data_IF_938226666415
#
_entry.id   IF_938226666415
#
_cell.length_a   1.000
_cell.length_b   1.000
_cell.length_c   1.000
_cell.angle_alpha   90.00
_cell.angle_beta   90.00
_cell.angle_gamma   90.00
#
_symmetry.space_group_name_H-M   'P 1'
#
loop_
_entity.id
_entity.type
_entity.pdbx_description
1 polymer ?
#
# COMPACT_ATOMS: atom_id res chain seq x y z
N UNK A 1 -6.89 -12.11 -2.51
CA UNK A 1 -7.17 -10.73 -1.55
C UNK A 1 -8.37 -11.41 -1.11
N UNK A 2 -8.61 -11.59 0.21
CA UNK A 2 -10.17 -11.53 1.01
C UNK A 2 -10.07 -10.26 0.90
N UNK A 3 -11.52 -9.42 0.70
CA UNK A 3 -11.69 -8.21 1.19
C UNK A 3 -12.11 -8.10 2.59
N UNK A 4 -12.44 -8.90 3.75
CA UNK A 4 -12.94 -9.09 4.85
C UNK A 4 -11.33 -9.85 6.29
N UNK A 5 -10.73 -9.78 5.44
CA UNK A 5 -9.18 -10.20 6.01
C UNK A 5 -8.86 -8.91 6.77
N UNK A 6 -8.21 -8.67 7.74
CA UNK A 6 -7.71 -7.06 8.13
C UNK A 6 -5.92 -7.06 7.57
N UNK A 7 -6.25 -5.69 6.92
CA UNK A 7 -4.65 -5.63 6.61
C UNK A 7 -3.80 -5.51 7.49
N UNK A 8 -3.19 -5.82 8.02
CA UNK A 8 -1.12 -5.65 8.40
C UNK A 8 -0.70 -4.69 7.84
N UNK A 9 -1.21 -3.71 7.80
CA UNK A 9 -0.61 -2.48 6.72
C UNK A 9 0.29 -1.31 8.08
N UNK A 10 1.32 -1.29 8.01
CA UNK A 10 2.28 -0.54 8.52
C UNK A 10 3.16 0.77 7.99
N UNK A 11 2.83 1.72 8.26
CA UNK A 11 3.81 2.75 7.61
C UNK A 11 5.31 2.92 7.73
N UNK A 12 5.87 3.09 6.48
CA UNK A 12 7.30 2.84 6.42
C UNK A 12 8.12 3.00 7.90
N UNK A 13 7.87 4.33 7.99
CA UNK A 13 8.56 5.26 8.90
C UNK A 13 7.75 4.52 10.47
N UNK A 14 7.01 4.34 10.33
CA UNK A 14 6.81 3.66 11.96
C UNK A 14 7.64 2.42 11.79
N UNK A 15 7.94 1.57 11.18
CA UNK A 15 9.04 0.41 11.24
C UNK A 15 10.06 0.87 11.12
N UNK A 16 10.74 1.72 10.76
CA UNK A 16 11.87 2.75 10.69
C UNK A 16 11.94 2.92 12.20
N UNK A 17 11.13 4.18 12.54
CA UNK A 17 11.08 4.42 14.17
C UNK A 17 11.39 2.85 14.89
N UNK A 18 10.22 1.91 14.27
CA UNK A 18 10.88 0.95 15.54
C UNK A 18 12.38 0.03 15.19
N UNK A 19 12.90 0.18 14.45
CA UNK A 19 14.19 -0.08 14.26
C UNK A 19 15.13 0.28 15.30
N UNK A 20 15.15 2.15 15.20
CA UNK A 20 16.11 2.95 15.97
C UNK A 20 15.02 2.58 17.36
N UNK A 21 13.78 2.86 17.80
CA UNK A 21 13.38 2.66 19.06
C UNK A 21 14.16 0.63 20.00
N UNK A 22 13.88 0.06 19.07
CA UNK A 22 14.11 -1.16 19.47
C UNK A 22 16.12 -1.38 19.46
N UNK A 23 16.96 -0.93 18.62
CA UNK A 23 18.13 -0.75 19.07
C UNK A 23 18.77 0.24 20.29
N UNK A 24 18.00 1.63 20.37
CA UNK A 24 18.41 2.19 21.90
C UNK A 24 17.81 1.29 22.87
N UNK A 25 16.56 0.47 23.06
CA UNK A 25 15.94 -0.29 24.17
C UNK A 25 17.30 -0.96 24.13
N UNK A 26 18.04 -2.41 22.98
CA UNK A 26 18.98 -3.14 24.08
C UNK A 26 20.25 -2.71 24.10
N UNK A 27 20.32 -1.44 23.68
CA UNK A 27 21.96 -0.33 24.10
C UNK A 27 21.79 -0.49 25.33
N UNK A 28 20.42 0.25 25.69
CA UNK A 28 20.41 0.65 27.66
C UNK A 28 20.12 -0.14 28.28
N UNK A 29 19.44 -1.69 27.48
CA UNK A 29 18.86 -2.50 28.92
C UNK A 29 19.67 -3.53 28.94
N UNK A 30 20.69 -3.91 27.74
CA UNK A 30 21.07 -5.32 27.58
C UNK A 30 20.46 -6.32 27.79
N UNK A 31 18.97 -6.55 27.99
CA UNK A 31 18.51 -7.78 28.44
C UNK A 31 17.00 -7.56 27.97
N UNK A 32 16.87 -6.50 26.41
CA UNK A 32 15.97 -6.34 25.73
C UNK A 32 15.30 -7.79 24.92
N UNK A 33 14.29 -7.95 24.54
CA UNK A 33 13.66 -8.85 23.20
C UNK A 33 14.56 -8.29 22.50
N UNK A 34 14.96 -9.90 21.54
CA UNK A 34 16.03 -9.49 20.42
C UNK A 34 14.68 -9.27 18.96
N UNK A 35 13.46 -9.81 19.24
CA UNK A 35 12.48 -10.14 18.02
C UNK A 35 11.41 -8.85 18.51
N UNK A 36 10.81 -8.16 17.50
CA UNK A 36 10.12 -7.15 17.46
C UNK A 36 9.24 -7.30 16.29
N UNK A 37 8.11 -7.41 16.51
CA UNK A 37 6.77 -7.29 15.39
C UNK A 37 6.24 -6.54 15.06
N UNK A 38 6.82 -6.05 13.76
CA UNK A 38 6.09 -4.36 13.58
C UNK A 38 4.64 -4.86 12.84
N UNK A 39 3.63 -4.93 13.47
CA UNK A 39 1.95 -5.05 12.78
C UNK A 39 0.91 -4.28 13.75
N UNK A 40 -0.07 -4.09 13.27
CA UNK A 40 -0.83 -3.27 13.87
C UNK A 40 -1.28 -4.11 15.13
N UNK A 41 -1.68 -3.74 16.42
CA UNK A 41 -1.44 -4.62 17.36
C UNK A 41 -3.33 -4.53 17.37
N UNK A 42 -3.81 -5.79 17.77
CA UNK A 42 -5.17 -6.06 18.34
C UNK A 42 -5.66 -4.89 18.42
N UNK A 43 -5.32 -3.96 20.02
CA UNK A 43 -5.99 -2.79 20.04
C UNK A 43 -6.04 -1.72 19.71
N UNK A 44 -5.38 -1.59 18.50
CA UNK A 44 -5.22 -0.14 17.42
C UNK A 44 -5.99 -0.81 16.37
N UNK A 45 -6.40 0.53 15.33
CA UNK A 45 -7.62 0.56 14.40
C UNK A 45 -7.16 -0.85 13.83
N UNK A 46 -8.38 -1.62 13.62
CA UNK A 46 -8.51 -2.54 12.59
C UNK A 46 -9.20 -2.38 11.48
N UNK A 47 -8.44 -2.24 9.92
CA UNK A 47 -8.87 -1.65 8.87
C UNK A 47 -8.54 -3.22 8.17
N UNK A 48 -9.74 -3.28 7.61
CA UNK A 48 -10.16 -4.37 6.17
C UNK A 48 -9.38 -3.46 4.99
N UNK A 49 -8.84 -5.11 4.15
CA UNK A 49 -8.49 -4.86 2.63
C UNK A 49 -9.16 -4.24 2.05
N UNK A 50 -10.39 -4.55 2.05
CA UNK A 50 -11.36 -3.57 1.37
C UNK A 50 -11.71 -2.45 1.05
N UNK A 51 -11.60 -1.63 2.69
CA UNK A 51 -11.54 -0.51 3.33
C UNK A 51 -10.69 0.39 2.80
N UNK A 52 -9.47 -0.47 2.82
CA UNK A 52 -8.22 0.24 2.70
C UNK A 52 -7.93 0.58 0.99
N UNK A 53 -8.86 -0.47 0.52
CA UNK A 53 -8.60 0.07 -1.24
C UNK A 53 -9.76 0.67 -1.30
N UNK A 54 -10.87 0.48 -1.03
CA UNK A 54 -12.15 1.74 -1.05
C UNK A 54 -11.76 3.27 -1.08
N UNK A 55 -10.64 3.40 0.21
CA UNK A 55 -10.32 4.32 0.78
C UNK A 55 -9.55 5.22 -0.08
N UNK A 56 -8.76 4.45 -0.72
CA UNK A 56 -7.37 4.42 -1.45
C UNK A 56 -8.21 5.17 -2.97
N UNK A 57 -9.24 4.20 -3.61
CA UNK A 57 -10.13 4.63 -4.40
C UNK A 57 -10.48 6.13 -4.45
N UNK A 58 -11.45 6.37 -2.97
CA UNK A 58 -12.26 7.56 -3.03
C UNK A 58 -11.06 8.48 -3.12
N UNK A 59 -10.14 8.38 -2.71
CA UNK A 59 -9.02 9.59 -2.78
C UNK A 59 -8.60 9.73 -4.21
N UNK A 60 -8.38 8.94 -4.98
CA UNK A 60 -7.61 8.85 -6.51
C UNK A 60 -8.92 9.28 -7.06
N UNK A 61 -10.29 9.56 -7.24
CA UNK A 61 -11.28 9.87 -7.86
C UNK A 61 -11.82 11.23 -7.44
N UNK A 62 -11.48 11.38 -6.53
CA UNK A 62 -12.31 12.52 -5.55
C UNK A 62 -11.28 13.61 -5.09
N UNK A 63 -10.03 13.31 -5.08
CA UNK A 63 -9.11 14.43 -4.60
C UNK A 63 -7.74 14.39 -5.11
N UNK A 64 -7.44 13.57 -5.55
CA UNK A 64 -6.02 13.13 -6.55
C UNK A 64 -6.21 12.65 -7.76
N UNK A 65 -6.90 13.05 -8.76
CA UNK A 65 -7.10 12.06 -9.83
C UNK A 65 -5.29 12.30 -10.86
N UNK A 66 -5.22 11.34 -11.69
CA UNK A 66 -4.52 11.00 -12.48
C UNK A 66 -4.39 11.31 -14.13
N UNK A 67 -3.37 11.74 -14.57
CA UNK A 67 -3.87 11.97 -16.08
C UNK A 67 -2.75 11.18 -16.89
N UNK A 68 -3.63 11.45 -18.21
CA UNK A 68 -2.27 10.45 -19.31
C UNK A 68 -2.15 8.77 -18.41
N UNK A 69 -3.58 8.41 -17.98
CA UNK A 69 -3.69 6.57 -17.79
C UNK A 69 -4.26 6.11 -18.81
N UNK A 70 -4.30 4.97 -18.90
CA UNK A 70 -4.93 4.04 -20.00
C UNK A 70 -6.52 3.69 -19.62
N UNK A 71 -6.61 3.28 -18.33
CA UNK A 71 -7.87 3.12 -17.49
C UNK A 71 -7.88 3.69 -16.07
N UNK A 72 -8.49 4.03 -15.06
CA UNK A 72 -8.85 4.15 -14.38
C UNK A 72 -8.82 3.27 -13.29
N UNK A 73 -7.47 3.04 -12.09
CA UNK A 73 -7.43 1.91 -11.33
C UNK A 73 -8.81 1.58 -10.75
N UNK A 74 -8.80 0.37 -10.90
CA UNK A 74 -9.96 -0.59 -10.56
C UNK A 74 -9.48 -1.91 -10.04
N UNK A 75 -9.92 -2.38 -8.87
CA UNK A 75 -9.19 -3.83 -8.39
C UNK A 75 -10.73 -4.81 -8.01
N UNK A 76 -10.49 -6.11 -8.33
CA UNK A 76 -11.89 -6.86 -8.04
C UNK A 76 -10.96 -7.81 -7.00
N UNK A 77 -11.44 -7.79 -5.52
CA UNK A 77 -10.78 -8.45 -4.38
C UNK A 77 -11.77 -10.02 -4.77
N UNK A 78 -10.76 -11.17 -4.94
CA UNK A 78 -11.49 -12.45 -4.87
C UNK A 78 -10.21 -13.28 -4.00
N UNK A 79 -11.35 -14.70 -3.29
CA UNK A 79 -10.70 -15.78 -2.74
C UNK A 79 -10.26 -16.88 -3.86
N UNK A 80 -11.00 -16.75 -5.06
CA UNK A 80 -10.83 -17.45 -6.11
C UNK A 80 -9.33 -17.76 -6.79
N UNK A 81 -8.62 -18.48 -6.67
CA UNK A 81 -7.28 -18.37 -7.69
C UNK A 81 -7.73 -18.70 -9.30
N UNK A 82 -8.80 -19.42 -9.28
CA UNK A 82 -8.69 -19.62 -11.00
C UNK A 82 -9.16 -18.52 -11.73
N UNK A 83 -10.60 -18.08 -10.89
CA UNK A 83 -11.34 -16.66 -10.83
C UNK A 83 -10.52 -15.88 -11.21
N UNK A 84 -9.30 -15.22 -10.62
CA UNK A 84 -8.75 -14.26 -10.29
C UNK A 84 -7.60 -14.64 -12.03
N UNK A 85 -6.90 -15.51 -11.96
CA UNK A 85 -6.06 -15.81 -13.52
C UNK A 85 -7.01 -15.86 -14.58
N UNK A 86 -8.12 -16.17 -14.59
CA UNK A 86 -8.84 -15.84 -15.79
C UNK A 86 -8.73 -14.66 -16.22
N UNK A 87 -9.71 -13.64 -15.02
CA UNK A 87 -10.16 -12.34 -14.87
C UNK A 87 -8.67 -11.44 -15.38
N UNK A 88 -7.34 -11.85 -14.46
CA UNK A 88 -6.09 -11.13 -15.11
C UNK A 88 -5.71 -11.54 -16.62
N UNK A 89 -5.56 -12.45 -17.24
CA UNK A 89 -5.43 -12.93 -18.45
C UNK A 89 -6.25 -11.86 -19.39
N UNK A 90 -7.92 -12.46 -19.19
CA UNK A 90 -8.58 -11.73 -20.19
C UNK A 90 -8.62 -9.97 -19.94
N UNK A 91 -8.55 -9.33 -19.21
CA UNK A 91 -8.53 -8.02 -18.62
C UNK A 91 -7.07 -7.34 -18.19
N UNK A 92 -6.11 -7.87 -17.96
CA UNK A 92 -4.94 -7.42 -18.24
C UNK A 92 -3.79 -7.60 -19.04
N UNK A 93 -3.65 -9.09 -19.13
CA UNK A 93 -2.68 -9.47 -20.48
C UNK A 93 -3.15 -9.59 -21.83
N UNK A 94 -4.05 -10.04 -21.85
CA UNK A 94 -5.07 -10.11 -23.57
C UNK A 94 -4.66 -8.15 -24.09
N UNK A 95 -5.45 -7.15 -23.37
CA UNK A 95 -5.21 -5.57 -23.94
C UNK A 95 -3.45 -4.99 -23.42
N UNK A 96 -2.99 -5.61 -22.35
CA UNK A 96 -1.37 -5.13 -22.29
C UNK A 96 -0.72 -5.95 -23.71
N UNK A 97 -0.77 -6.61 -24.10
CA UNK A 97 -0.19 -7.44 -25.15
C UNK A 97 -0.68 -6.50 -26.81
N UNK A 98 -2.02 -6.81 -27.04
CA UNK A 98 -2.12 -5.77 -27.71
C UNK A 98 -2.08 -4.72 -28.05
N UNK A 99 -2.08 -3.74 -27.24
CA UNK A 99 -1.79 -1.87 -27.32
C UNK A 99 -0.08 -2.27 -27.57
N UNK A 100 0.60 -3.54 -26.80
CA UNK A 100 2.29 -3.31 -27.04
C UNK A 100 2.63 -3.69 -28.43
N UNK A 101 1.73 -4.65 -29.19
CA UNK A 101 1.98 -4.75 -30.42
C UNK A 101 1.60 -3.81 -31.26
N UNK A 102 0.43 -2.67 -31.02
CA UNK A 102 0.06 -1.37 -31.82
C UNK A 102 1.44 -0.93 -31.15
N UNK A 103 1.69 -0.27 -30.44
CA UNK A 103 3.53 0.27 -30.28
C UNK A 103 4.72 0.00 -30.73
N UNK A 104 4.29 -1.55 -30.92
CA UNK A 104 5.44 -1.53 -31.97
C UNK A 104 5.13 -1.65 -33.45
N UNK A 105 4.08 -1.77 -33.71
CA UNK A 105 3.84 -1.20 -35.11
C UNK A 105 3.98 0.25 -35.56
N UNK A 106 3.58 0.88 -34.60
CA UNK A 106 3.83 2.55 -34.60
C UNK A 106 5.39 2.74 -34.41
N UNK A 107 6.59 1.88 -34.31
CA UNK A 107 8.14 2.45 -33.84
C UNK A 107 8.01 2.48 -32.38
N UNK A 108 7.27 2.58 -31.14
CA UNK A 108 7.13 2.68 -30.15
C UNK A 108 8.04 1.45 -29.16
N UNK A 109 8.49 1.87 -28.33
CA UNK A 109 8.70 0.76 -27.41
C UNK A 109 7.35 -0.30 -26.83
N UNK A 110 7.56 -1.54 -26.79
CA UNK A 110 6.48 -2.36 -26.03
C UNK A 110 6.64 -2.48 -24.49
N UNK A 111 6.06 -1.79 -23.35
CA UNK A 111 6.50 -1.87 -22.22
C UNK A 111 4.98 -2.29 -21.27
N UNK A 112 3.77 -2.29 -21.66
CA UNK A 112 2.42 -2.79 -20.97
C UNK A 112 2.89 -4.67 -20.30
N UNK A 113 2.90 -5.26 -21.36
CA UNK A 113 3.25 -6.76 -20.82
C UNK A 113 4.06 -6.83 -19.52
N UNK A 114 5.54 -6.15 -19.96
CA UNK A 114 6.39 -6.64 -19.04
C UNK A 114 6.16 -5.81 -17.63
N UNK A 115 5.49 -4.75 -17.83
CA UNK A 115 4.64 -3.86 -16.26
C UNK A 115 3.36 -4.77 -15.62
N UNK A 116 2.99 -5.20 -16.59
CA UNK A 116 1.58 -6.44 -15.82
C UNK A 116 2.66 -7.95 -15.34
N UNK A 117 3.30 -8.22 -16.06
CA UNK A 117 4.25 -9.69 -14.82
C UNK A 117 5.17 -8.89 -14.02
N UNK A 118 5.16 -7.70 -13.78
CA UNK A 118 5.54 -6.99 -12.56
C UNK A 118 4.96 -6.90 -11.70
N UNK A 119 3.82 -6.73 -11.88
CA UNK A 119 2.38 -6.48 -10.79
C UNK A 119 1.67 -7.66 -10.62
N UNK A 120 1.32 -9.12 -11.28
CA UNK A 120 1.38 -10.56 -11.07
C UNK A 120 2.57 -10.99 -10.12
N UNK A 121 4.10 -10.92 -10.64
CA UNK A 121 4.37 -11.35 -9.29
C UNK A 121 4.08 -10.72 -7.93
N UNK A 122 4.26 -9.83 -7.64
CA UNK A 122 4.29 -8.84 -6.60
C UNK A 122 2.60 -9.22 -5.73
N UNK A 123 1.66 -9.52 -6.55
CA UNK A 123 0.27 -10.37 -6.15
C UNK A 123 0.63 -11.49 -5.71
N UNK A 124 1.19 -12.47 -6.28
CA UNK A 124 1.80 -13.69 -6.04
C UNK A 124 2.16 -13.95 -4.60
N UNK A 125 3.50 -12.57 -4.25
CA UNK A 125 4.48 -12.46 -2.96
C UNK A 125 3.42 -12.09 -2.27
N UNK A 126 2.37 -11.67 -2.61
CA UNK A 126 1.77 -10.98 -1.25
C UNK A 126 0.11 -11.49 -1.07
N UNK A 127 0.32 -13.05 -1.59
CA UNK A 127 -0.93 -13.92 -1.82
C UNK A 127 -1.33 -14.34 -0.44
N UNK A 128 -0.04 -14.94 0.09
CA UNK A 128 -0.19 -15.50 1.38
C UNK A 128 -0.50 -14.71 2.35
N UNK A 129 -0.24 -13.46 2.58
CA UNK A 129 -0.79 -12.53 3.95
C UNK A 129 -2.14 -11.41 3.58
N UNK A 130 -2.99 -11.50 2.13
CA UNK A 130 -3.78 -10.84 1.90
C UNK A 130 -5.15 -11.61 1.66
N UNK A 131 -4.91 -12.91 1.89
CA UNK A 131 -6.13 -13.94 1.85
C UNK A 131 -6.93 -14.20 3.04
N UNK A 132 -6.16 -14.27 4.57
CA UNK A 132 -6.68 -14.27 5.62
C UNK A 132 -6.27 -13.07 6.53
N UNK A 133 -6.60 -13.18 7.76
CA UNK A 133 -6.31 -12.30 8.96
C UNK A 133 -5.11 -12.74 9.53
N UNK A 134 -3.84 -11.99 9.94
CA UNK A 134 -2.97 -12.53 10.93
C UNK A 134 -2.97 -11.73 12.09
N UNK A 135 -3.02 -12.37 13.21
CA UNK A 135 -2.75 -11.85 14.68
C UNK A 135 -1.18 -12.38 15.04
N UNK A 136 -0.68 -11.21 15.13
CA UNK A 136 1.07 -11.14 15.52
C UNK A 136 1.27 -10.82 16.74
N UNK A 137 2.03 -11.54 17.64
CA UNK A 137 2.30 -10.76 19.07
C UNK A 137 3.22 -9.59 18.92
N UNK A 138 2.55 -8.54 19.38
CA UNK A 138 3.30 -7.08 19.56
C UNK A 138 3.26 -6.95 20.94
N UNK A 139 3.60 -7.89 22.16
CA UNK A 139 3.71 -7.72 23.12
C UNK A 139 5.19 -6.76 23.25
N UNK A 140 6.38 -7.42 22.99
CA UNK A 140 7.53 -6.80 22.89
C UNK A 140 7.28 -5.12 22.44
N UNK A 141 6.89 -4.58 21.16
CA UNK A 141 6.65 -3.40 20.43
C UNK A 141 6.02 -2.32 21.59
N UNK A 142 4.72 -2.93 22.02
CA UNK A 142 3.79 -2.44 23.19
C UNK A 142 4.80 -2.34 23.89
N UNK A 143 5.28 -3.31 25.18
CA UNK A 143 6.27 -2.95 25.84
C UNK A 143 7.70 -1.80 25.79
N UNK A 144 7.59 -1.79 24.90
CA UNK A 144 9.26 -0.54 23.90
C UNK A 144 8.29 0.92 24.09
N UNK A 145 6.66 0.81 23.57
CA UNK A 145 6.04 1.99 23.32
C UNK A 145 5.88 2.50 24.58
N UNK A 146 5.72 1.93 25.73
CA UNK A 146 5.59 2.62 26.90
C UNK A 146 6.61 2.83 28.21
N UNK A 147 7.64 2.53 27.13
CA UNK A 147 9.17 3.23 27.59
C UNK A 147 9.08 4.18 27.39
N UNK A 148 8.95 4.85 25.92
CA UNK A 148 9.10 6.01 25.58
C UNK A 148 8.59 7.20 26.40
N UNK A 149 9.04 8.27 26.15
CA UNK A 149 8.93 9.68 26.99
C UNK A 149 7.64 9.94 26.27
N UNK A 150 7.08 11.33 26.44
CA UNK A 150 6.18 11.94 25.32
C UNK A 150 6.92 12.48 24.23
N UNK A 151 8.08 13.30 24.70
CA UNK A 151 8.87 13.90 23.06
C UNK A 151 9.58 12.43 22.37
N UNK A 152 9.70 11.42 22.69
CA UNK A 152 9.98 10.41 21.93
C UNK A 152 9.13 10.13 21.31
N UNK A 153 7.60 9.94 21.83
CA UNK A 153 6.62 9.64 21.02
C UNK A 153 6.05 9.91 20.32
N UNK A 154 6.46 11.51 20.32
CA UNK A 154 5.70 12.40 19.04
C UNK A 154 7.03 12.03 18.14
N UNK A 155 8.44 12.04 18.10
CA UNK A 155 9.20 11.95 17.35
C UNK A 155 9.60 10.66 16.59
N UNK A 156 9.29 9.19 17.19
CA UNK A 156 9.18 8.43 17.20
C UNK A 156 8.05 7.62 17.25
N UNK A 157 7.26 7.70 16.33
CA UNK A 157 5.95 7.37 16.19
C UNK A 157 6.00 5.92 16.06
N UNK A 158 5.36 4.99 16.72
CA UNK A 158 5.15 3.60 17.02
C UNK A 158 3.97 3.21 16.92
N UNK A 159 2.97 4.19 17.01
CA UNK A 159 1.62 4.17 16.92
C UNK A 159 0.57 3.97 15.94
N UNK A 160 0.09 2.91 15.73
CA UNK A 160 -0.72 3.36 14.36
C UNK A 160 -2.32 4.43 14.75
N UNK A 161 -2.77 4.45 16.31
CA UNK A 161 -3.18 5.32 17.15
C UNK A 161 -3.57 6.64 16.07
N UNK A 162 -4.98 7.26 15.76
CA UNK A 162 -5.27 8.26 15.60
C UNK A 162 -4.78 8.91 14.27
N UNK A 163 -4.09 7.53 13.19
CA UNK A 163 -4.08 7.86 11.90
C UNK A 163 -4.97 7.83 11.03
N UNK A 164 -5.74 9.05 10.53
CA UNK A 164 -6.49 9.54 9.52
C UNK A 164 -5.64 8.36 8.40
N UNK A 165 -6.33 7.47 7.67
CA UNK A 165 -6.56 6.43 6.84
C UNK A 165 -6.56 7.41 5.51
N UNK A 166 -7.57 8.03 5.76
CA UNK A 166 -7.68 8.95 4.14
C UNK A 166 -6.77 9.83 3.48
N UNK A 167 -6.40 10.69 4.52
CA UNK A 167 -5.10 11.70 4.96
C UNK A 167 -3.79 11.04 4.78
N UNK A 168 -3.59 9.86 4.83
CA UNK A 168 -2.37 8.95 4.86
C UNK A 168 -2.23 8.74 3.27
N UNK A 169 -3.19 8.29 2.76
CA UNK A 169 -3.70 8.12 1.54
C UNK A 169 -3.91 8.75 0.62
N UNK A 170 -4.17 9.91 1.24
CA UNK A 170 -3.93 11.15 0.20
C UNK A 170 -2.45 11.60 -0.14
N UNK A 171 -1.97 11.47 1.07
CA UNK A 171 -0.59 12.36 0.51
C UNK A 171 0.50 10.86 0.13
N UNK A 172 0.26 9.68 0.47
CA UNK A 172 0.80 8.73 -0.68
C UNK A 172 0.54 9.09 -2.17
N UNK A 173 -0.77 8.97 -2.53
CA UNK A 173 -0.85 9.54 -3.80
C UNK A 173 -0.25 10.62 -4.17
N UNK A 174 -0.74 12.05 -3.73
CA UNK A 174 0.25 12.67 -4.13
C UNK A 174 1.73 12.58 -4.20
N UNK A 175 2.34 11.84 -3.08
CA UNK A 175 3.58 11.84 -3.58
C UNK A 175 3.95 10.89 -4.74
N UNK A 176 2.88 10.22 -4.85
CA UNK A 176 2.88 8.90 -6.32
C UNK A 176 3.02 9.75 -7.11
N UNK A 177 2.24 11.11 -7.64
CA UNK A 177 2.06 11.68 -8.71
C UNK A 177 3.16 12.52 -9.12
N UNK A 178 3.85 13.08 -8.04
CA UNK A 178 4.50 14.27 -8.34
C UNK A 178 6.02 13.11 -8.16
N UNK A 179 6.10 12.35 -7.61
CA UNK A 179 7.56 12.29 -7.58
C UNK A 179 7.81 10.78 -8.90
N UNK A 180 6.76 9.65 -8.79
CA UNK A 180 6.88 8.95 -9.57
C UNK A 180 5.89 9.04 -11.15
N UNK A 181 4.55 9.99 -11.31
CA UNK A 181 4.38 10.14 -12.46
C UNK A 181 4.37 11.28 -12.99
N UNK A 182 5.23 12.40 -12.49
CA UNK A 182 6.25 12.94 -12.71
C UNK A 182 5.01 14.48 -13.16
N UNK A 183 4.17 14.54 -12.87
CA UNK A 183 2.58 14.90 -12.72
C UNK A 183 2.48 16.21 -11.68
N UNK A 184 2.80 17.44 -11.93
CA UNK A 184 2.59 18.26 -10.99
C UNK A 184 1.35 19.01 -10.71
N UNK A 185 1.00 19.25 -9.07
CA UNK A 185 -0.07 20.00 -8.70
C UNK A 185 -1.10 20.50 -9.64
N UNK A 186 -0.79 21.71 -10.30
CA UNK A 186 -1.18 22.66 -11.10
C UNK A 186 -1.82 21.67 -12.55
N UNK A 187 -1.76 20.54 -12.48
CA UNK A 187 -2.50 19.62 -13.79
C UNK A 187 -3.50 18.90 -12.67
N UNK A 188 -3.78 18.95 -11.86
CA UNK A 188 -5.13 18.28 -10.83
C UNK A 188 -6.35 18.90 -11.50
N UNK A 189 -6.34 20.08 -11.79
CA UNK A 189 -7.85 20.83 -12.23
C UNK A 189 -7.73 20.23 -14.02
N UNK A 190 -6.63 19.82 -14.75
CA UNK A 190 -7.43 18.83 -15.69
C UNK A 190 -7.02 17.88 -15.47
N UNK A 191 -6.97 17.03 -14.61
CA UNK A 191 -7.02 15.44 -13.99
C UNK A 191 -9.13 15.29 -14.21
N UNK A 192 -9.00 16.00 -12.87
CA UNK A 192 -10.66 15.99 -12.75
C UNK A 192 -11.48 16.35 -13.94
N UNK A 193 -11.19 17.19 -15.59
CA UNK A 193 -11.91 17.50 -16.19
C UNK A 193 -11.94 16.07 -17.32
N UNK A 194 -10.53 15.13 -17.27
CA UNK A 194 -10.21 14.48 -17.81
C UNK A 194 -11.15 13.15 -17.46
N UNK A 195 -11.84 13.22 -15.85
CA UNK A 195 -12.65 11.70 -15.33
C UNK A 195 -13.91 11.93 -16.16
N UNK A 196 -14.61 12.75 -16.82
CA UNK A 196 -15.45 12.82 -17.23
C UNK A 196 -16.03 11.88 -18.42
#
# INVERSE_FOLDING_TARGET
MDGNAYANFVPVDSTVNGILAASWNYVTTKNSPHIYNMCIPECDIKISWMELMLTGYAVINKRVPFNGILWYPSATMTKSRLFHKIYFVLFQIVPAIFIDFLLMILGYKPVLFSIQMRIHKGMEMFEYYTVKSWNFNTENIETLRKKLNSREKKNYMLESEGIDIEEYMTDCILYIRRNILKETDDMLPAAHRNMK
#
